data_IF_456273494096
#
_entry.id   IF_456273494096
#
_cell.length_a   1.000
_cell.length_b   1.000
_cell.length_c   1.000
_cell.angle_alpha   90.00
_cell.angle_beta   90.00
_cell.angle_gamma   90.00
#
_symmetry.space_group_name_H-M   'P 1'
#
loop_
_entity.id
_entity.type
_entity.pdbx_description
1 polymer ?
#
# COMPACT_ATOMS: atom_id res chain seq x y z
N UNK A 1 -2.16 -42.46 -63.76
CA UNK A 1 -1.22 -41.23 -63.41
C UNK A 1 -3.04 -39.93 -62.78
N UNK A 2 -2.10 -39.48 -61.60
CA UNK A 2 -2.59 -38.38 -61.58
C UNK A 2 -3.76 -37.80 -60.78
N UNK A 3 -3.41 -37.53 -59.21
CA UNK A 3 -4.45 -36.23 -58.97
C UNK A 3 -5.39 -36.83 -57.40
N UNK A 4 -5.57 -37.74 -57.09
CA UNK A 4 -6.12 -38.46 -55.73
C UNK A 4 -5.13 -38.47 -54.54
N UNK A 5 -3.76 -37.89 -54.45
CA UNK A 5 -2.99 -38.01 -53.36
C UNK A 5 -2.30 -37.04 -53.04
N UNK A 6 -3.03 -36.12 -53.20
CA UNK A 6 -2.67 -34.52 -53.09
C UNK A 6 -3.39 -33.97 -51.98
N UNK A 7 -4.57 -34.63 -51.14
CA UNK A 7 -5.55 -33.70 -50.65
C UNK A 7 -5.35 -34.11 -49.45
N UNK A 8 -4.04 -35.27 -48.72
CA UNK A 8 -3.61 -35.38 -47.60
C UNK A 8 -3.06 -34.47 -46.55
N UNK A 9 -2.74 -33.70 -47.32
CA UNK A 9 -1.02 -32.98 -46.53
C UNK A 9 -1.54 -31.79 -46.59
N UNK A 10 -2.84 -31.13 -46.66
CA UNK A 10 -2.53 -29.48 -46.11
C UNK A 10 -3.63 -29.08 -44.92
N UNK A 11 -3.20 -29.96 -44.21
CA UNK A 11 -3.93 -29.70 -42.80
C UNK A 11 -2.51 -29.82 -41.62
N UNK A 12 -1.90 -28.66 -41.67
CA UNK A 12 -0.45 -28.86 -41.01
C UNK A 12 -0.84 -27.21 -40.62
N UNK A 13 -1.34 -27.18 -39.34
CA UNK A 13 -0.96 -25.91 -37.86
C UNK A 13 -2.02 -24.56 -38.26
N UNK A 14 -3.55 -24.54 -38.12
CA UNK A 14 -4.22 -23.81 -37.40
C UNK A 14 -4.42 -24.07 -36.22
N UNK A 15 -3.47 -23.44 -35.91
CA UNK A 15 -2.66 -23.38 -34.31
C UNK A 15 -3.38 -21.90 -34.03
N UNK A 16 -4.05 -21.84 -33.09
CA UNK A 16 -4.77 -20.53 -32.82
C UNK A 16 -3.55 -19.89 -32.16
N UNK A 17 -2.54 -19.20 -32.76
CA UNK A 17 -1.65 -17.90 -32.33
C UNK A 17 -2.51 -17.32 -31.21
N UNK A 18 -3.20 -17.74 -30.03
CA UNK A 18 -3.82 -16.92 -28.98
C UNK A 18 -2.79 -16.01 -29.02
N UNK A 19 -2.77 -14.61 -28.60
CA UNK A 19 -1.82 -14.10 -28.08
C UNK A 19 -1.51 -14.16 -26.79
N UNK A 20 -0.79 -14.93 -26.52
CA UNK A 20 -0.05 -15.23 -24.73
C UNK A 20 0.18 -13.81 -25.07
N UNK A 21 -0.28 -12.77 -24.01
CA UNK A 21 0.23 -11.83 -23.43
C UNK A 21 0.83 -12.11 -22.49
N UNK A 22 2.06 -12.39 -22.66
CA UNK A 22 3.37 -12.55 -21.47
C UNK A 22 3.18 -11.22 -21.02
N UNK A 23 2.13 -11.33 -19.66
CA UNK A 23 2.31 -9.79 -19.02
C UNK A 23 3.10 -10.52 -18.24
N UNK A 24 4.39 -9.18 -18.40
CA UNK A 24 5.06 -8.73 -17.45
C UNK A 24 4.81 -8.35 -16.59
N UNK A 25 5.06 -8.58 -14.92
CA UNK A 25 4.43 -8.97 -13.78
C UNK A 25 5.21 -7.51 -13.46
N UNK A 26 4.10 -6.21 -14.10
CA UNK A 26 4.52 -5.09 -13.49
C UNK A 26 4.15 -4.72 -12.80
N UNK A 27 5.60 -4.05 -11.61
CA UNK A 27 5.05 -3.41 -10.07
C UNK A 27 4.18 -2.60 -10.57
N UNK A 28 2.84 -2.56 -10.50
CA UNK A 28 2.16 -1.88 -10.10
C UNK A 28 1.84 -0.72 -8.87
N UNK A 29 2.58 -1.19 -7.87
CA UNK A 29 2.88 0.05 -6.32
C UNK A 29 4.10 0.49 -6.92
N UNK A 30 4.99 0.42 -7.96
CA UNK A 30 6.00 0.68 -7.82
C UNK A 30 5.90 2.23 -9.01
N UNK A 31 4.95 2.20 -9.80
CA UNK A 31 4.18 2.70 -10.85
C UNK A 31 3.60 4.10 -10.21
N UNK A 32 2.88 3.47 -9.48
CA UNK A 32 1.73 4.59 -8.54
C UNK A 32 3.10 5.50 -7.56
N UNK A 33 3.85 4.68 -7.09
CA UNK A 33 4.54 5.42 -6.49
C UNK A 33 5.50 6.56 -7.33
N UNK A 34 6.22 6.37 -8.27
CA UNK A 34 6.95 6.98 -9.42
C UNK A 34 5.99 8.28 -9.57
N UNK A 35 4.35 7.83 -10.03
CA UNK A 35 4.09 8.96 -10.14
C UNK A 35 3.37 9.89 -8.96
N UNK A 36 3.21 9.66 -7.62
CA UNK A 36 3.00 10.64 -6.67
C UNK A 36 4.63 10.90 -6.52
N UNK A 37 5.46 10.77 -6.55
CA UNK A 37 6.39 11.49 -6.71
C UNK A 37 6.94 12.68 -7.47
N UNK A 38 6.48 12.69 -8.55
CA UNK A 38 6.37 13.33 -9.51
C UNK A 38 5.30 14.17 -9.13
N UNK A 39 4.48 13.83 -8.78
CA UNK A 39 3.05 14.72 -8.75
C UNK A 39 3.46 15.60 -7.90
N UNK A 40 3.26 15.47 -6.67
CA UNK A 40 3.61 15.25 -5.37
C UNK A 40 4.24 15.13 -4.43
N UNK A 41 5.90 15.22 -4.46
CA UNK A 41 7.20 14.69 -4.00
C UNK A 41 6.57 14.55 -2.31
N UNK A 42 6.24 16.01 -1.56
CA UNK A 42 5.53 16.19 -0.05
C UNK A 42 4.57 14.47 0.23
N UNK A 43 3.90 14.62 -0.63
CA UNK A 43 3.00 13.76 -0.39
C UNK A 43 3.33 11.92 -0.12
N UNK A 44 4.63 12.01 -1.51
CA UNK A 44 5.21 10.60 -1.46
C UNK A 44 5.88 10.40 0.20
N UNK A 45 6.59 11.66 0.62
CA UNK A 45 7.67 11.51 1.66
C UNK A 45 6.75 11.03 3.08
N UNK A 46 5.26 11.90 2.78
CA UNK A 46 4.07 11.02 3.93
C UNK A 46 4.30 9.90 4.26
N UNK A 47 3.84 9.28 3.01
CA UNK A 47 3.54 8.02 2.37
C UNK A 47 4.11 7.02 2.92
N UNK A 48 5.93 7.27 2.61
CA UNK A 48 6.66 6.73 3.04
C UNK A 48 7.04 6.70 4.58
N UNK A 49 6.91 8.09 5.00
CA UNK A 49 7.05 8.56 6.75
C UNK A 49 5.53 7.36 7.21
N UNK A 50 4.21 7.38 6.78
CA UNK A 50 3.07 6.34 7.56
C UNK A 50 3.79 4.66 7.47
N UNK A 51 4.30 4.65 6.15
CA UNK A 51 4.74 2.88 6.37
C UNK A 51 5.69 2.77 7.15
N UNK A 52 6.62 3.60 7.61
CA UNK A 52 7.60 3.36 8.76
C UNK A 52 6.87 3.51 10.08
N UNK A 53 5.85 4.09 10.37
CA UNK A 53 5.25 4.47 11.38
C UNK A 53 4.57 2.73 11.75
N UNK A 54 3.48 2.16 10.64
CA UNK A 54 3.39 1.34 10.95
C UNK A 54 3.72 -0.24 11.17
N UNK A 55 5.25 -0.21 10.20
CA UNK A 55 6.25 -1.16 10.42
C UNK A 55 6.96 -0.66 11.91
N UNK A 56 7.24 0.36 12.08
CA UNK A 56 7.71 0.37 13.64
C UNK A 56 6.41 -0.28 14.79
N UNK A 57 5.14 0.19 15.16
CA UNK A 57 3.40 -0.49 15.69
C UNK A 57 3.93 -1.80 15.38
N UNK A 58 3.88 -2.78 14.32
CA UNK A 58 4.27 -4.16 14.46
C UNK A 58 5.59 -4.34 14.80
N UNK A 59 6.48 -3.76 14.51
CA UNK A 59 7.66 -4.21 15.63
C UNK A 59 6.94 -4.08 17.28
N UNK A 60 6.26 -2.83 17.78
CA UNK A 60 5.83 -2.99 19.29
C UNK A 60 5.28 -3.92 19.82
N UNK A 61 4.61 -4.39 18.61
CA UNK A 61 3.24 -5.58 18.90
C UNK A 61 3.86 -6.45 19.10
N UNK A 62 4.85 -7.03 18.03
CA UNK A 62 5.40 -7.91 18.53
C UNK A 62 6.48 -8.37 19.63
N UNK A 63 6.82 -7.34 20.26
CA UNK A 63 7.34 -7.19 21.16
C UNK A 63 7.25 -7.65 22.66
N UNK A 64 5.69 -6.76 22.63
CA UNK A 64 4.92 -6.95 23.85
C UNK A 64 4.09 -8.16 24.34
N UNK A 65 4.21 -9.16 22.90
CA UNK A 65 3.60 -10.39 22.71
C UNK A 65 4.44 -11.19 23.54
N UNK A 66 6.10 -11.26 23.07
CA UNK A 66 6.56 -11.60 23.51
C UNK A 66 7.16 -11.27 25.11
N UNK A 67 7.32 -9.98 25.77
CA UNK A 67 7.03 -10.09 26.53
C UNK A 67 5.96 -10.66 27.73
N UNK A 68 5.02 -10.35 27.27
CA UNK A 68 3.55 -11.12 27.62
C UNK A 68 3.86 -12.34 28.19
N UNK A 69 4.58 -13.19 27.17
CA UNK A 69 4.71 -14.53 27.87
C UNK A 69 5.98 -14.97 28.84
N UNK A 70 6.97 -13.72 28.85
CA UNK A 70 8.30 -14.08 29.76
C UNK A 70 7.40 -13.64 31.28
N UNK A 71 6.68 -12.60 31.24
CA UNK A 71 5.92 -11.79 32.71
C UNK A 71 4.64 -12.11 32.58
N UNK A 72 3.97 -13.01 33.35
CA UNK A 72 2.64 -13.44 33.26
C UNK A 72 2.14 -12.41 34.35
N UNK A 73 3.25 -12.03 35.13
CA UNK A 73 2.04 -11.13 36.31
C UNK A 73 2.09 -9.78 36.21
N UNK A 74 2.83 -9.36 34.66
CA UNK A 74 2.59 -8.13 34.26
C UNK A 74 1.59 -8.11 33.09
N UNK A 75 0.85 -9.20 33.06
CA UNK A 75 0.22 -9.30 31.66
C UNK A 75 -1.21 -8.07 31.90
N UNK A 76 -1.35 -7.58 32.48
CA UNK A 76 -2.41 -6.00 33.00
C UNK A 76 -1.67 -4.85 31.84
N UNK A 77 -0.92 -4.35 32.52
CA UNK A 77 -0.13 -3.23 31.78
C UNK A 77 0.70 -3.48 29.93
N UNK A 78 1.18 -4.91 30.26
CA UNK A 78 1.25 -4.67 28.77
C UNK A 78 -0.07 -4.93 27.61
N UNK A 79 -0.80 -5.89 28.67
CA UNK A 79 -2.39 -5.79 27.09
C UNK A 79 -2.69 -4.49 27.20
N UNK A 80 -2.62 -3.61 28.17
CA UNK A 80 -3.00 -2.17 27.82
C UNK A 80 -2.06 -1.43 27.17
N UNK A 81 -0.62 -1.45 27.00
CA UNK A 81 0.36 -1.02 25.92
C UNK A 81 -0.30 -1.62 24.15
N UNK A 82 -0.35 -3.38 24.74
CA UNK A 82 -0.92 -3.69 22.94
C UNK A 82 -2.20 -3.18 22.89
N UNK A 83 -3.55 -2.66 23.28
CA UNK A 83 -4.42 -2.54 22.91
C UNK A 83 -3.86 -0.82 22.35
N UNK A 84 -3.16 -0.14 23.24
CA UNK A 84 -3.23 1.00 22.48
C UNK A 84 -2.36 0.81 20.74
N UNK A 85 -1.19 0.48 20.78
CA UNK A 85 -0.59 -0.32 19.57
C UNK A 85 -1.45 -0.47 18.68
N UNK A 86 -2.01 -1.52 18.98
CA UNK A 86 -2.76 -2.47 17.82
C UNK A 86 -3.99 -1.29 17.54
N UNK A 87 -4.83 -0.09 17.95
CA UNK A 87 -4.96 1.18 17.64
C UNK A 87 -4.59 1.71 16.93
N UNK A 88 -2.83 2.25 17.18
CA UNK A 88 -2.55 3.08 16.67
C UNK A 88 -2.18 2.49 15.15
N UNK A 89 -1.65 1.27 14.83
CA UNK A 89 -1.37 0.66 13.57
C UNK A 89 -2.76 0.20 13.20
N UNK A 90 -3.85 0.16 13.53
CA UNK A 90 -4.76 0.20 12.16
C UNK A 90 -5.27 1.82 12.13
N UNK A 91 -5.64 2.56 13.01
CA UNK A 91 -5.74 3.72 12.03
C UNK A 91 -4.76 4.58 11.45
N UNK A 92 -3.19 4.10 11.28
CA UNK A 92 -2.06 4.20 10.42
C UNK A 92 -2.42 2.95 9.31
N UNK A 93 -2.73 2.22 9.15
CA UNK A 93 -3.14 1.18 8.23
C UNK A 93 -3.88 1.08 7.09
N UNK A 94 -5.62 1.49 8.07
CA UNK A 94 -6.71 2.14 7.35
C UNK A 94 -6.89 3.87 6.72
N UNK A 95 -5.71 4.69 7.25
CA UNK A 95 -5.53 5.53 6.17
C UNK A 95 -4.61 5.62 5.15
N UNK A 96 -3.64 4.88 5.35
CA UNK A 96 -2.38 4.25 4.31
C UNK A 96 -3.44 4.14 3.13
N UNK A 97 -4.07 2.73 3.42
CA UNK A 97 -4.65 1.97 1.76
C UNK A 97 -5.61 2.81 1.44
N UNK A 98 -6.03 3.48 2.20
CA UNK A 98 -7.39 4.68 1.78
C UNK A 98 -6.35 5.68 0.91
N UNK A 99 -5.72 6.39 1.53
CA UNK A 99 -4.94 7.01 0.52
C UNK A 99 -4.08 6.77 -0.68
N UNK A 100 -3.63 5.19 -0.66
CA UNK A 100 -3.13 4.84 -1.70
C UNK A 100 -3.78 4.13 -2.49
N UNK A 101 -5.36 4.00 -2.16
CA UNK A 101 -6.50 3.80 -3.35
C UNK A 101 -7.06 5.06 -4.06
N UNK A 102 -7.02 6.11 -3.41
CA UNK A 102 -6.63 7.35 -4.21
C UNK A 102 -5.72 8.06 -5.15
N UNK A 103 -4.38 7.54 -4.96
CA UNK A 103 -3.25 7.65 -5.86
C UNK A 103 -3.78 7.24 -6.83
N UNK A 104 -3.87 5.67 -6.84
CA UNK A 104 -3.88 4.61 -7.35
C UNK A 104 -4.81 4.71 -8.76
N UNK A 105 -6.16 5.21 -8.05
CA UNK A 105 -7.35 5.97 -9.05
C UNK A 105 -7.02 7.00 -10.26
N UNK A 106 -6.15 7.77 -9.34
CA UNK A 106 -5.95 8.79 -10.20
C UNK A 106 -4.71 8.41 -11.51
N UNK A 107 -3.89 7.91 -11.10
CA UNK A 107 -2.81 7.02 -11.61
C UNK A 107 -3.43 6.70 -12.70
N UNK A 108 -4.36 5.65 -12.68
CA UNK A 108 -5.01 4.89 -13.91
C UNK A 108 -5.68 6.21 -14.40
N UNK A 109 -6.42 7.10 -14.12
CA UNK A 109 -6.76 8.09 -15.25
C UNK A 109 -5.70 8.55 -15.72
N UNK A 110 -4.62 9.01 -14.96
CA UNK A 110 -3.67 9.55 -15.63
C UNK A 110 -3.14 8.83 -16.71
N UNK A 111 -3.04 7.42 -17.35
CA UNK A 111 -2.69 6.50 -17.78
C UNK A 111 -3.58 6.50 -19.05
N UNK A 112 -4.75 7.19 -18.83
CA UNK A 112 -6.07 7.31 -19.73
C UNK A 112 -6.05 8.26 -20.31
N UNK A 113 -6.19 9.17 -19.59
CA UNK A 113 -5.76 10.68 -20.26
C UNK A 113 -4.88 11.55 -19.20
N UNK A 114 -3.70 11.52 -19.76
CA UNK A 114 -2.80 12.60 -19.02
C UNK A 114 -3.22 13.86 -18.07
N UNK A 115 -4.20 14.64 -19.10
CA UNK A 115 -4.76 15.88 -18.69
C UNK A 115 -5.90 15.71 -18.03
N UNK A 116 -6.73 15.08 -18.02
CA UNK A 116 -7.66 14.79 -17.03
C UNK A 116 -7.02 14.39 -15.81
N UNK A 117 -5.70 12.89 -15.86
CA UNK A 117 -5.54 12.46 -14.52
C UNK A 117 -4.62 13.50 -13.81
N UNK A 118 -3.97 14.16 -14.46
CA UNK A 118 -3.29 15.83 -13.80
C UNK A 118 -4.03 16.40 -13.33
N UNK A 119 -4.95 16.87 -13.65
CA UNK A 119 -6.46 18.11 -13.12
C UNK A 119 -6.44 17.20 -11.92
N UNK A 120 -7.12 15.84 -11.79
CA UNK A 120 -8.09 15.51 -10.78
C UNK A 120 -6.74 14.72 -9.40
N UNK A 121 -5.55 15.00 -10.30
CA UNK A 121 -4.75 14.40 -9.33
C UNK A 121 -4.26 15.88 -8.43
N UNK A 122 -4.14 16.93 -8.72
CA UNK A 122 -4.11 18.20 -8.52
C UNK A 122 -5.33 18.65 -7.52
N UNK A 123 -6.18 18.97 -7.78
CA UNK A 123 -7.62 18.77 -7.16
C UNK A 123 -7.39 18.17 -5.77
N UNK A 124 -7.16 16.66 -5.62
CA UNK A 124 -6.88 16.31 -4.16
C UNK A 124 -5.91 15.66 -3.45
N UNK A 125 -4.53 16.10 -4.19
CA UNK A 125 -3.72 16.04 -3.55
C UNK A 125 -3.32 16.60 -2.45
N UNK A 126 -3.65 17.73 -2.59
CA UNK A 126 -3.23 18.62 -1.17
C UNK A 126 -4.10 18.19 0.19
N UNK A 127 -5.39 17.55 -0.10
CA UNK A 127 -6.06 17.15 0.79
C UNK A 127 -5.78 16.00 1.21
N UNK A 128 -5.41 14.96 0.62
CA UNK A 128 -4.89 13.95 1.22
C UNK A 128 -3.08 13.79 1.53
N UNK A 129 -2.79 14.70 1.49
CA UNK A 129 -1.49 15.06 1.95
C UNK A 129 -1.91 15.39 3.55
N UNK A 130 -2.90 16.32 3.76
CA UNK A 130 -3.23 16.93 4.63
C UNK A 130 -3.90 15.72 5.73
N UNK A 131 -4.40 14.68 5.32
CA UNK A 131 -5.20 13.65 6.01
C UNK A 131 -3.88 12.99 6.58
N UNK A 132 -2.92 12.42 5.77
CA UNK A 132 -2.06 11.77 6.30
C UNK A 132 -1.05 12.80 7.44
N UNK A 133 -0.80 13.63 7.38
CA UNK A 133 -0.27 14.90 7.88
C UNK A 133 -0.73 14.65 9.51
N UNK A 134 -2.21 14.83 9.56
CA UNK A 134 -3.16 14.82 10.40
C UNK A 134 -3.11 13.86 11.20
N UNK A 135 -3.31 12.34 10.46
CA UNK A 135 -2.98 11.08 11.11
C UNK A 135 -1.43 10.77 12.03
N UNK A 136 -0.52 10.89 10.91
CA UNK A 136 0.91 11.65 11.60
C UNK A 136 1.08 11.89 12.72
N UNK A 137 0.49 13.48 13.19
CA UNK A 137 0.65 13.83 14.58
C UNK A 137 -0.24 12.99 15.64
N UNK A 138 -1.29 12.67 14.94
CA UNK A 138 -1.86 11.48 16.07
C UNK A 138 -1.53 10.53 16.71
N UNK A 139 -0.60 9.99 15.73
CA UNK A 139 0.80 8.67 15.72
C UNK A 139 1.28 9.47 17.08
N UNK A 140 1.96 10.31 16.73
CA UNK A 140 3.20 10.94 17.56
C UNK A 140 2.55 11.25 19.17
N UNK A 141 1.53 11.97 18.91
CA UNK A 141 1.21 12.14 20.40
C UNK A 141 0.38 11.07 21.16
N UNK A 142 -0.18 9.81 20.40
CA UNK A 142 -0.51 8.61 20.86
C UNK A 142 0.59 7.84 21.59
N UNK A 143 1.66 7.94 20.58
CA UNK A 143 3.39 6.95 20.92
C UNK A 143 3.68 8.17 22.26
N UNK A 144 3.86 9.15 22.46
CA UNK A 144 4.03 10.13 23.60
C UNK A 144 3.15 9.82 25.01
N UNK A 145 2.12 9.85 24.79
CA UNK A 145 1.00 8.95 25.52
C UNK A 145 1.59 7.59 26.21
N UNK A 146 1.67 6.79 25.22
CA UNK A 146 1.88 5.30 25.89
C UNK A 146 3.01 5.20 26.42
N UNK A 147 3.94 6.08 25.78
CA UNK A 147 5.75 6.55 26.68
C UNK A 147 5.69 7.04 27.77
N UNK A 148 4.72 7.98 28.35
CA UNK A 148 4.64 8.82 29.78
C UNK A 148 3.56 7.27 30.72
N UNK A 149 2.75 6.57 30.07
CA UNK A 149 1.99 5.47 30.74
C UNK A 149 3.18 4.61 31.31
N UNK A 150 4.44 3.90 30.81
CA UNK A 150 5.63 3.08 30.89
C UNK A 150 6.60 3.90 32.02
N UNK A 151 5.83 5.10 32.39
CA UNK A 151 7.06 5.85 33.28
C UNK A 151 6.67 6.37 34.64
N UNK A 152 5.33 5.87 35.11
CA UNK A 152 4.84 6.32 36.11
C UNK A 152 4.60 4.78 36.81
#
# INVERSE_FOLDING_TARGET
MNKLILLLLLLISLVPIGCNETEEVVDAQSKVYAFLNDMNPEFHRTMLKMSKEIALADKKIQQLYELKGMYPNQREMINQSLKQWQGLRKDLNSTWNRLYEKVEGAYVAYKIDEIQGRKKFSAISQKLLNEANAVLANAETTKSLIEEQLNE
#
